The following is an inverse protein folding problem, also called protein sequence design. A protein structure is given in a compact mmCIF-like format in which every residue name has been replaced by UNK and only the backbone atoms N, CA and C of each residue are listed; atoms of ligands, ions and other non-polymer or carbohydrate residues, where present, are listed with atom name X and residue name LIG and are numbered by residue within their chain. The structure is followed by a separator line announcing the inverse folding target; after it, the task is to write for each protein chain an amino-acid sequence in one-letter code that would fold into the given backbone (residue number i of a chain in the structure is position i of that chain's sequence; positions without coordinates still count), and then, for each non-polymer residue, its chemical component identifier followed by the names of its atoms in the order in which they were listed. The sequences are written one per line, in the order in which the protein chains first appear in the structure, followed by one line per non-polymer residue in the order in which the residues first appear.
data_IF_471435103288
#
_entry.id   IF_471435103288
#
_cell.length_a   1.000
_cell.length_b   1.000
_cell.length_c   1.000
_cell.angle_alpha   90.00
_cell.angle_beta   90.00
_cell.angle_gamma   90.00
#
_symmetry.space_group_name_H-M   'P 1'
#
loop_
_entity.id
_entity.type
_entity.pdbx_description
1 polymer ?
#
# COMPACT_ATOMS: atom_id res chain seq x y z
N UNK A 1 -9.63 1.85 13.16
CA UNK A 1 -8.70 2.04 12.69
C UNK A 1 -7.49 1.40 12.49
N UNK A 2 -6.40 0.61 11.66
CA UNK A 2 -5.16 0.68 12.17
C UNK A 2 -4.28 0.91 10.89
N UNK A 3 -3.63 1.99 11.54
CA UNK A 3 -2.84 2.29 10.51
C UNK A 3 -1.46 1.57 10.24
N UNK A 4 -0.83 1.24 9.09
CA UNK A 4 0.68 0.54 8.98
C UNK A 4 1.20 1.42 8.23
N UNK A 5 2.65 2.47 8.51
CA UNK A 5 3.26 3.09 8.31
C UNK A 5 4.68 3.03 8.72
N UNK A 6 5.27 2.51 7.48
CA UNK A 6 6.91 2.22 7.96
C UNK A 6 7.97 3.33 7.90
N UNK A 7 7.75 4.63 7.73
CA UNK A 7 8.45 5.74 7.27
C UNK A 7 8.30 6.67 9.36
N UNK A 8 9.63 6.51 9.74
CA UNK A 8 9.52 6.91 11.02
C UNK A 8 8.94 8.23 11.32
N UNK A 9 9.31 9.27 10.65
CA UNK A 9 8.96 10.92 10.46
C UNK A 9 6.93 10.55 10.83
N UNK A 10 6.40 10.06 9.18
CA UNK A 10 4.97 10.01 9.18
C UNK A 10 4.52 8.94 10.39
N UNK A 11 5.17 7.90 11.12
CA UNK A 11 4.43 7.06 11.92
C UNK A 11 4.73 7.72 13.18
N UNK A 12 5.24 8.85 13.51
CA UNK A 12 4.89 9.70 14.67
C UNK A 12 4.28 10.94 14.80
N UNK A 13 3.58 11.12 13.52
CA UNK A 13 2.84 12.20 13.62
C UNK A 13 1.27 11.20 13.30
N UNK A 14 1.24 9.70 12.85
CA UNK A 14 0.05 9.22 13.37
C UNK A 14 -0.24 9.05 14.66
N UNK A 15 0.93 8.25 15.56
CA UNK A 15 0.74 7.55 17.07
C UNK A 15 0.16 9.25 17.70
N UNK A 16 0.33 10.74 17.00
CA UNK A 16 -0.27 11.68 18.11
C UNK A 16 -1.55 11.87 17.60
N UNK A 17 -2.06 11.20 16.41
CA UNK A 17 -3.59 11.43 16.40
C UNK A 17 -4.00 10.33 16.71
N UNK A 18 -3.41 8.85 17.16
CA UNK A 18 -4.02 7.56 17.61
C UNK A 18 -4.52 8.28 19.23
N UNK A 19 -3.42 9.02 19.85
CA UNK A 19 -4.02 9.50 21.12
C UNK A 19 -5.45 9.96 21.36
N UNK A 20 -5.73 10.86 19.82
CA UNK A 20 -7.03 11.61 20.29
C UNK A 20 -8.19 10.13 20.05
N UNK A 21 -7.64 9.56 19.49
CA UNK A 21 -9.32 8.55 18.95
C UNK A 21 -8.99 6.88 19.59
N UNK A 22 -9.18 6.27 20.62
CA UNK A 22 -9.48 5.52 20.95
C UNK A 22 -9.81 4.14 20.22
N UNK A 23 -10.47 4.37 19.36
CA UNK A 23 -10.58 3.47 17.95
C UNK A 23 -9.34 3.36 16.96
N UNK A 24 -8.65 4.28 17.18
CA UNK A 24 -7.38 4.42 15.81
C UNK A 24 -5.94 3.75 16.43
N UNK A 25 -5.69 2.87 16.19
CA UNK A 25 -3.94 2.67 15.93
C UNK A 25 -3.27 2.23 14.95
N UNK A 26 -1.70 2.62 15.95
CA UNK A 26 -0.77 2.91 14.27
C UNK A 26 0.38 1.64 14.70
N UNK A 27 1.03 1.00 13.76
CA UNK A 27 1.98 -0.30 13.67
C UNK A 27 3.48 0.40 12.85
N UNK A 28 4.09 0.86 13.21
CA UNK A 28 5.75 0.60 12.58
C UNK A 28 5.98 -0.44 11.78
N UNK A 29 5.84 -0.89 10.51
CA UNK A 29 5.62 -1.94 9.56
C UNK A 29 5.90 -1.37 8.07
N UNK A 30 6.70 -2.57 7.57
CA UNK A 30 6.25 -2.83 6.41
C UNK A 30 5.19 -4.28 5.91
N UNK A 31 4.76 -4.29 5.39
CA UNK A 31 3.90 -5.52 4.97
C UNK A 31 4.70 -5.87 3.33
N UNK A 32 5.27 -7.16 3.68
CA UNK A 32 5.18 -7.82 2.13
C UNK A 32 5.63 -9.24 2.32
N UNK A 33 5.64 -9.54 1.22
CA UNK A 33 5.77 -11.04 1.01
C UNK A 33 7.26 -12.07 1.71
N UNK A 34 7.97 -11.13 1.31
CA UNK A 34 9.08 -11.40 1.65
C UNK A 34 9.53 -12.41 2.96
N UNK A 35 10.49 -13.58 2.52
CA UNK A 35 10.30 -14.34 3.96
C UNK A 35 12.07 -13.53 4.97
N UNK A 36 11.99 -11.93 5.53
CA UNK A 36 12.82 -11.39 6.09
C UNK A 36 12.44 -10.58 7.10
N UNK A 37 12.57 -10.27 8.39
CA UNK A 37 12.40 -10.02 9.76
C UNK A 37 12.01 -8.56 9.54
N UNK A 38 13.33 -7.70 8.55
CA UNK A 38 13.47 -6.54 8.14
C UNK A 38 13.62 -6.35 7.04
N UNK A 39 12.80 -5.29 6.37
CA UNK A 39 12.83 -5.27 5.00
C UNK A 39 13.59 -3.30 5.22
N UNK A 40 14.28 -2.42 4.37
CA UNK A 40 14.98 -1.26 4.17
C UNK A 40 13.74 -0.71 3.35
N UNK A 41 13.21 0.45 3.45
CA UNK A 41 12.61 1.71 2.98
C UNK A 41 13.73 2.91 2.50
N UNK A 42 13.57 3.12 0.73
CA UNK A 42 13.80 4.52 0.55
C UNK A 42 12.55 5.26 1.15
N UNK A 43 13.10 6.44 1.74
CA UNK A 43 12.35 7.28 2.22
C UNK A 43 12.22 8.85 1.04
N UNK A 44 11.00 9.32 0.72
CA UNK A 44 11.30 10.17 -0.30
C UNK A 44 11.25 11.50 0.68
N UNK A 45 11.22 12.93 -0.08
CA UNK A 45 11.48 13.71 0.81
C UNK A 45 10.34 14.50 1.05
N UNK A 46 9.03 14.38 0.31
CA UNK A 46 7.59 14.58 0.81
C UNK A 46 7.03 13.57 1.52
N UNK A 47 7.90 12.28 2.01
CA UNK A 47 7.53 11.27 2.71
C UNK A 47 6.06 10.14 1.80
N UNK A 48 5.31 10.57 1.00
CA UNK A 48 4.56 10.06 0.78
C UNK A 48 4.36 8.94 -0.61
N UNK A 49 5.55 9.46 -1.30
CA UNK A 49 6.39 8.72 -2.09
C UNK A 49 7.68 7.51 -2.00
N UNK A 50 7.99 7.00 -0.30
CA UNK A 50 8.12 6.49 0.05
C UNK A 50 8.14 5.35 -0.26
N UNK A 51 9.44 3.65 -0.70
CA UNK A 51 9.26 2.83 -1.09
C UNK A 51 10.26 2.16 -0.79
N UNK A 52 9.78 0.51 -0.79
CA UNK A 52 10.59 -0.40 -0.82
C UNK A 52 11.56 -0.71 -2.12
N UNK A 53 10.92 0.03 -3.19
CA UNK A 53 11.20 -0.09 -4.74
C UNK A 53 12.26 1.42 -5.03
N UNK A 54 12.89 1.08 -6.49
CA UNK A 54 13.34 2.32 -5.84
C UNK A 54 12.56 2.97 -7.26
N UNK A 55 12.63 4.13 -7.47
CA UNK A 55 11.83 5.05 -8.27
C UNK A 55 12.40 5.40 -9.63
N UNK A 56 11.40 4.88 -10.78
CA UNK A 56 11.78 5.31 -11.92
C UNK A 56 12.66 7.06 -12.30
N UNK A 57 13.03 6.97 -13.50
CA UNK A 57 13.23 8.33 -14.20
C UNK A 57 12.18 8.68 -14.95
N UNK A 58 10.69 7.83 -15.12
CA UNK A 58 9.46 8.49 -15.38
C UNK A 58 9.33 9.62 -14.09
N UNK A 59 9.34 8.76 -12.94
CA UNK A 59 8.90 9.48 -11.26
C UNK A 59 9.61 10.53 -11.09
N UNK A 60 11.16 10.16 -10.91
CA UNK A 60 12.05 11.32 -10.97
C UNK A 60 11.55 12.55 -11.84
N UNK A 61 11.42 12.89 -12.74
CA UNK A 61 11.05 14.08 -13.77
C UNK A 61 9.52 13.84 -13.68
N UNK A 62 8.96 13.44 -12.88
CA UNK A 62 7.33 14.29 -12.95
C UNK A 62 7.05 14.59 -11.42
N UNK A 63 7.87 13.90 -10.46
CA UNK A 63 7.33 14.48 -9.27
C UNK A 63 8.69 14.34 -8.30
N UNK A 64 9.32 15.73 -8.41
CA UNK A 64 10.37 16.14 -7.88
C UNK A 64 10.71 16.06 -6.35
N UNK A 65 9.56 16.10 -5.64
CA UNK A 65 9.68 15.96 -4.23
C UNK A 65 9.33 14.28 -3.78
N UNK A 66 9.68 13.12 -5.06
CA UNK A 66 9.61 11.62 -4.30
C UNK A 66 10.97 11.44 -4.92
N UNK A 67 11.95 12.05 -4.65
CA UNK A 67 13.53 12.56 -4.43
C UNK A 67 13.77 11.63 -3.23
N UNK A 68 14.38 10.27 -3.07
CA UNK A 68 14.91 9.82 -2.09
C UNK A 68 16.15 10.56 -1.02
N UNK A 69 15.95 10.67 -0.10
CA UNK A 69 16.87 11.75 0.85
C UNK A 69 17.23 10.44 1.49
N UNK A 70 16.62 9.29 2.20
CA UNK A 70 17.84 8.40 3.33
C UNK A 70 16.76 7.12 3.18
N UNK A 71 17.11 6.32 4.00
CA UNK A 71 16.87 4.83 4.24
C UNK A 71 16.53 4.80 5.41
N UNK A 72 15.44 3.69 5.81
CA UNK A 72 15.18 3.01 7.23
C UNK A 72 15.11 1.76 7.21
N UNK A 73 15.67 1.09 8.30
CA UNK A 73 15.50 -0.50 8.41
C UNK A 73 14.21 -0.45 9.19
N UNK A 74 12.79 -1.33 8.30
CA UNK A 74 11.62 -1.60 9.13
C UNK A 74 11.44 -2.90 9.37
N UNK A 75 10.68 -2.96 10.35
CA UNK A 75 10.20 -4.63 10.74
C UNK A 75 9.34 -4.86 9.74
N UNK A 76 9.47 -6.25 8.98
CA UNK A 76 9.02 -6.38 8.19
C UNK A 76 7.98 -7.99 8.47
N UNK A 77 6.38 -7.69 8.36
CA UNK A 77 5.25 -8.69 8.13
C UNK A 77 4.62 -9.33 7.27
N UNK A 78 4.32 -10.32 7.07
CA UNK A 78 3.13 -10.49 6.13
C UNK A 78 1.58 -10.25 6.53
N UNK A 79 0.77 -10.08 5.64
CA UNK A 79 -0.86 -9.56 5.96
C UNK A 79 -1.26 -10.33 6.73
N UNK A 80 -0.86 -12.00 6.33
CA UNK A 80 -1.73 -13.00 6.94
C UNK A 80 -1.29 -13.17 8.67
N UNK A 81 0.07 -12.56 8.51
CA UNK A 81 0.64 -12.53 10.00
C UNK A 81 0.08 -11.71 11.08
N UNK A 82 -0.09 -10.04 10.73
CA UNK A 82 -0.72 -9.09 10.70
C UNK A 82 -2.34 -9.40 11.41
N UNK A 83 -2.86 -10.18 10.44
CA UNK A 83 -4.14 -10.23 10.32
C UNK A 83 -4.64 -11.53 11.33
N UNK A 84 -3.66 -12.28 11.77
CA UNK A 84 -3.89 -12.87 12.74
C UNK A 84 -4.08 -12.61 14.59
N UNK A 85 -3.52 -11.61 14.44
CA UNK A 85 -3.90 -10.84 16.06
C UNK A 85 -5.52 -10.45 16.05
N UNK A 86 -6.23 -10.31 14.97
CA UNK A 86 -7.38 -10.09 14.66
C UNK A 86 -8.44 -11.31 14.44
N UNK A 87 -7.90 -12.58 14.92
CA UNK A 87 -8.56 -14.08 14.61
C UNK A 87 -10.29 -13.72 14.78
N UNK A 88 -10.17 -13.39 16.22
CA UNK A 88 -11.25 -14.04 16.99
C UNK A 88 -12.70 -11.97 16.63
N UNK A 89 -12.29 -11.73 15.72
CA UNK A 89 -13.11 -10.34 15.66
C UNK A 89 -13.88 -10.50 14.34
N UNK A 90 -15.45 -10.87 14.52
CA UNK A 90 -16.58 -11.25 13.33
C UNK A 90 -16.84 -9.86 12.80
N UNK A 91 -15.53 -9.36 12.22
CA UNK A 91 -16.27 -7.51 11.51
C UNK A 91 -15.72 -7.91 10.00
N UNK A 92 -16.49 -6.69 8.89
CA UNK A 92 -16.27 -7.01 7.77
C UNK A 92 -15.18 -6.16 8.04
N UNK A 93 -13.75 -6.52 7.63
CA UNK A 93 -12.85 -5.44 7.16
C UNK A 93 -12.82 -4.73 5.98
N UNK A 94 -11.93 -3.92 5.87
CA UNK A 94 -12.18 -2.57 4.81
C UNK A 94 -10.22 -3.06 4.75
N UNK A 95 -9.77 -2.92 3.89
CA UNK A 95 -7.87 -2.96 3.61
C UNK A 95 -7.81 -1.79 2.29
N UNK A 96 -6.72 -0.59 2.59
CA UNK A 96 -6.85 0.02 1.82
C UNK A 96 -5.04 0.03 1.52
N UNK A 97 -4.65 -0.15 0.02
CA UNK A 97 -2.92 -0.30 -0.17
C UNK A 97 -2.62 0.83 -0.75
N UNK A 98 -1.66 1.65 -0.45
CA UNK A 98 -1.20 2.85 -0.82
C UNK A 98 0.48 2.86 -0.70
N UNK A 99 0.61 1.66 -1.25
CA UNK A 99 2.34 1.31 -0.84
C UNK A 99 3.61 1.44 -1.62
N UNK A 100 3.31 2.16 -2.73
CA UNK A 100 3.40 3.17 -3.49
C UNK A 100 4.67 1.78 -4.48
N UNK A 101 4.37 0.99 -5.28
CA UNK A 101 4.44 0.31 -6.22
C UNK A 101 4.30 -1.23 -5.36
N UNK A 102 4.39 -1.78 -4.09
CA UNK A 102 4.13 -3.00 -3.85
C UNK A 102 2.63 -3.12 -3.08
N UNK A 103 1.79 -2.79 -4.07
CA UNK A 103 0.11 -3.80 -3.67
C UNK A 103 0.44 -5.13 -4.00
N UNK A 104 0.91 -5.94 -5.23
CA UNK A 104 1.16 -6.74 -5.95
C UNK A 104 1.79 -7.82 -4.36
N UNK A 105 2.39 -7.45 -4.17
CA UNK A 105 3.47 -8.09 -3.36
C UNK A 105 2.53 -7.68 -1.30
N UNK A 106 2.13 -7.05 -1.00
CA UNK A 106 0.99 -6.93 -0.04
C UNK A 106 -0.14 -7.89 -0.15
N UNK A 107 -0.50 -8.32 -1.27
CA UNK A 107 -1.41 -8.88 -1.42
C UNK A 107 -1.14 -10.15 -1.87
N UNK A 108 -0.39 -10.50 -2.05
CA UNK A 108 0.51 -12.38 -2.10
C UNK A 108 0.38 -12.57 -0.53
N UNK A 109 1.36 -11.47 0.09
CA UNK A 109 1.52 -12.04 1.36
C UNK A 109 0.16 -11.89 2.17
N UNK A 110 -1.20 -11.89 2.20
CA UNK A 110 -2.39 -12.20 2.93
C UNK A 110 -3.45 -13.36 2.31
N UNK A 111 -2.85 -14.55 1.07
CA UNK A 111 -3.29 -14.75 0.58
C UNK A 111 -4.23 -15.81 1.19
N UNK A 112 -4.29 -16.17 2.71
CA UNK A 112 -5.09 -16.32 3.66
C UNK A 112 -6.23 -15.68 4.14
N UNK A 113 -5.50 -14.78 4.06
CA UNK A 113 -6.57 -13.59 5.44
C UNK A 113 -7.73 -12.69 4.18
N UNK A 114 -7.01 -12.63 2.70
CA UNK A 114 -7.21 -11.67 1.99
C UNK A 114 -9.19 -12.13 1.72
N UNK A 115 -9.77 -12.76 1.72
CA UNK A 115 -11.05 -13.22 2.02
C UNK A 115 -11.96 -12.41 3.21
N UNK A 116 -11.19 -12.28 4.33
CA UNK A 116 -11.40 -11.07 5.39
C UNK A 116 -12.00 -10.05 5.59
N UNK A 117 -11.78 -9.59 4.05
CA UNK A 117 -11.81 -8.35 3.79
C UNK A 117 -12.96 -8.28 2.65
N UNK A 118 -14.11 -7.54 3.16
CA UNK A 118 -15.02 -7.12 2.40
C UNK A 118 -14.69 -5.85 1.18
N UNK A 119 -14.37 -5.33 1.52
CA UNK A 119 -13.68 -4.36 0.34
C UNK A 119 -12.38 -4.43 0.37
N UNK A 120 -11.68 -3.72 -0.60
CA UNK A 120 -10.02 -3.46 -0.62
C UNK A 120 -9.84 -2.37 -1.41
N UNK A 121 -9.33 -1.16 -1.31
CA UNK A 121 -8.90 -0.11 -2.13
C UNK A 121 -7.87 -0.30 -2.65
N UNK A 122 -7.02 -0.04 -3.76
CA UNK A 122 -5.83 -0.17 -4.31
C UNK A 122 -5.65 0.98 -5.01
N UNK A 123 -4.33 1.72 -4.95
CA UNK A 123 -3.83 2.58 -5.80
C UNK A 123 -3.14 1.95 -7.02
N UNK A 124 -3.11 2.13 -8.22
CA UNK A 124 -3.25 0.96 -9.29
C UNK A 124 -1.98 2.20 -9.78
N UNK A 125 -1.28 1.27 -10.49
CA UNK A 125 -0.55 2.66 -11.56
C UNK A 125 -0.43 2.03 -13.10
N UNK A 126 -1.19 3.20 -14.02
CA UNK A 126 -0.72 2.54 -15.17
C UNK A 126 0.90 3.00 -16.36
N UNK A 127 1.78 3.48 -15.71
CA UNK A 127 2.40 3.41 -15.82
C UNK A 127 3.94 3.21 -14.78
N UNK A 128 5.12 1.98 -14.62
CA UNK A 128 5.88 1.78 -13.85
C UNK A 128 6.82 3.26 -12.96
N UNK A 129 5.81 3.43 -12.17
CA UNK A 129 6.79 4.53 -11.50
C UNK A 129 7.85 4.06 -10.16
N UNK A 130 7.65 2.99 -10.36
CA UNK A 130 8.75 2.25 -8.88
C UNK A 130 9.58 1.32 -10.03
N UNK A 131 10.72 0.96 -10.03
CA UNK A 131 11.56 -0.41 -10.11
C UNK A 131 10.57 -1.90 -9.73
N UNK A 132 10.63 -2.42 -11.08
CA UNK A 132 9.78 -4.38 -10.73
C UNK A 132 8.45 -4.08 -10.40
N UNK A 133 7.59 -2.84 -10.28
CA UNK A 133 5.98 -2.47 -10.20
C UNK A 133 5.16 -3.09 -10.66
N UNK A 134 4.19 -3.88 -10.35
CA UNK A 134 3.47 -4.75 -11.08
C UNK A 134 1.91 -3.83 -11.34
N UNK A 135 1.75 -3.65 -12.64
CA UNK A 135 1.11 -2.92 -13.03
C UNK A 135 -0.62 -3.21 -13.26
N UNK A 136 -1.36 -2.11 -13.03
CA UNK A 136 -2.56 -2.06 -12.99
C UNK A 136 -3.56 -3.26 -13.67
N UNK A 137 -3.00 -3.81 -14.97
CA UNK A 137 -3.57 -5.13 -15.30
C UNK A 137 -3.60 -6.26 -14.47
N UNK A 138 -2.32 -6.79 -14.12
CA UNK A 138 -2.40 -7.85 -13.44
C UNK A 138 -2.57 -7.83 -12.02
N UNK A 139 -2.68 -6.79 -11.37
CA UNK A 139 -3.36 -6.14 -10.51
C UNK A 139 -4.79 -6.58 -10.04
N UNK A 140 -5.61 -6.39 -10.98
CA UNK A 140 -6.85 -6.61 -11.37
C UNK A 140 -7.05 -7.66 -11.82
N UNK A 141 -6.21 -8.30 -12.26
CA UNK A 141 -6.68 -9.94 -12.76
C UNK A 141 -6.10 -11.04 -11.12
N UNK A 142 -5.12 -10.48 -10.35
CA UNK A 142 -5.16 -11.17 -9.34
C UNK A 142 -5.95 -11.29 -8.77
N UNK A 143 -6.55 -9.78 -8.24
CA UNK A 143 -7.96 -9.84 -7.45
C UNK A 143 -9.12 -10.51 -7.79
N UNK A 144 -9.23 -10.45 -9.12
CA UNK A 144 -10.13 -11.63 -9.75
C UNK A 144 -10.30 -12.85 -9.61
N UNK A 145 -8.94 -13.26 -9.43
CA UNK A 145 -8.56 -14.83 -9.55
C UNK A 145 -9.04 -14.79 -7.74
N UNK A 146 -8.60 -13.83 -6.97
CA UNK A 146 -9.58 -13.84 -5.53
C UNK A 146 -10.58 -13.69 -4.93
N UNK A 147 -11.50 -13.63 -5.89
CA UNK A 147 -12.77 -13.80 -6.02
C UNK A 147 -13.93 -12.38 -5.39
N UNK A 148 -12.94 -11.24 -5.69
CA UNK A 148 -12.97 -9.73 -6.13
C UNK A 148 -13.60 -9.15 -7.18
N UNK A 149 -14.59 -8.11 -7.31
CA UNK A 149 -14.76 -7.93 -8.51
C UNK A 149 -14.58 -6.16 -8.31
N UNK A 150 -14.22 -5.45 -9.23
CA UNK A 150 -14.24 -3.68 -9.39
C UNK A 150 -15.49 -3.51 -9.45
N UNK A 151 -15.30 -2.52 -8.09
CA UNK A 151 -16.96 -2.05 -7.62
C UNK A 151 -16.94 -0.71 -8.17
N UNK A 152 -15.56 0.34 -8.04
CA UNK A 152 -15.74 1.88 -8.57
C UNK A 152 -14.16 2.70 -9.13
N UNK A 153 -13.99 3.17 -9.49
CA UNK A 153 -12.75 3.59 -9.97
C UNK A 153 -12.66 5.16 -9.76
N UNK A 154 -11.18 5.87 -9.39
CA UNK A 154 -11.39 7.19 -8.81
C UNK A 154 -10.17 7.66 -9.47
N UNK A 155 -10.28 8.73 -10.44
CA UNK A 155 -8.81 8.83 -11.01
C UNK A 155 -7.78 9.54 -9.42
N UNK A 156 -6.34 9.06 -9.67
CA UNK A 156 -5.55 9.63 -9.34
C UNK A 156 -4.49 10.48 -9.54
N UNK A 157 -2.94 10.27 -9.48
CA UNK A 157 -1.98 10.95 -9.82
C UNK A 157 -1.84 11.35 -11.55
N UNK A 158 -2.36 12.44 -11.80
CA UNK A 158 -2.08 12.78 -13.34
C UNK A 158 -1.01 13.37 -13.77
N UNK A 159 -0.03 13.63 -14.31
CA UNK A 159 1.22 14.40 -15.06
C UNK A 159 0.49 15.88 -15.67
N UNK A 160 1.38 16.78 -14.98
CA UNK A 160 0.76 17.98 -14.93
C UNK A 160 0.61 18.71 -16.13
N UNK A 161 1.33 18.63 -17.21
CA UNK A 161 1.47 19.24 -18.46
C UNK A 161 0.69 18.66 -19.42
N UNK A 162 0.26 17.33 -19.38
CA UNK A 162 -0.56 16.48 -20.35
C UNK A 162 -1.79 16.39 -20.15
N UNK A 163 -1.65 16.14 -19.02
CA UNK A 163 -3.27 15.47 -18.39
C UNK A 163 -3.38 13.93 -18.41
N UNK A 164 -2.31 13.31 -18.18
CA UNK A 164 -1.92 11.80 -18.69
C UNK A 164 -2.06 10.89 -17.56
N UNK A 165 -3.68 10.66 -17.17
CA UNK A 165 -3.86 9.59 -16.16
C UNK A 165 -2.23 8.66 -15.42
N UNK A 166 -1.89 8.77 -14.60
CA UNK A 166 -0.66 7.59 -13.97
C UNK A 166 -0.79 6.90 -12.68
N UNK A 167 -1.85 7.27 -12.14
CA UNK A 167 -2.13 6.16 -11.31
C UNK A 167 -3.91 6.56 -10.63
N UNK A 168 -4.82 5.38 -10.47
CA UNK A 168 -5.88 5.66 -10.11
C UNK A 168 -5.94 4.79 -8.69
N UNK A 169 -7.38 5.12 -7.95
CA UNK A 169 -8.15 4.27 -7.03
C UNK A 169 -8.72 3.27 -7.67
N UNK A 170 -8.64 1.48 -7.25
CA UNK A 170 -9.79 1.12 -7.52
C UNK A 170 -10.36 0.63 -5.82
N UNK A 171 -11.47 0.40 -6.17
CA UNK A 171 -12.28 -0.53 -4.49
C UNK A 171 -12.81 -1.42 -5.44
N UNK A 172 -12.75 -2.81 -4.77
CA UNK A 172 -12.79 -4.38 -5.13
C UNK A 172 -13.53 -4.34 -4.00
N UNK A 173 -14.86 -5.01 -4.63
CA UNK A 173 -15.50 -5.73 -3.63
C UNK A 173 -16.08 -7.59 -3.59
N UNK A 174 -15.78 -8.11 -2.49
CA UNK A 174 -15.64 -9.60 -1.95
C UNK A 174 -16.58 -10.17 -2.53
N UNK A 175 -17.03 -10.94 -3.46
CA UNK A 175 -18.38 -11.58 -3.78
C UNK A 175 -18.70 -13.05 -2.87
N UNK A 176 -18.09 -13.29 -2.12
CA UNK A 176 -17.82 -14.31 -1.00
C UNK A 176 -18.62 -13.89 -0.16
#
# INVERSE_FOLDING_TARGET
IISIEPVKFSYEKIVKLCEKDEKWSSKRLVISNQKKSKLTINVSKDFDNSSILNSTELHKKNHKDAEFIGKEDVECKSLDLLMSEYKNEKKNFMLKLDVQGSEADVIESGINSLSKFKLVQIELSLQKLYENQILWKDIIKLMYEKNFDVWTIFPGYKQKNKGQLYQFDAIFFNKS
#
